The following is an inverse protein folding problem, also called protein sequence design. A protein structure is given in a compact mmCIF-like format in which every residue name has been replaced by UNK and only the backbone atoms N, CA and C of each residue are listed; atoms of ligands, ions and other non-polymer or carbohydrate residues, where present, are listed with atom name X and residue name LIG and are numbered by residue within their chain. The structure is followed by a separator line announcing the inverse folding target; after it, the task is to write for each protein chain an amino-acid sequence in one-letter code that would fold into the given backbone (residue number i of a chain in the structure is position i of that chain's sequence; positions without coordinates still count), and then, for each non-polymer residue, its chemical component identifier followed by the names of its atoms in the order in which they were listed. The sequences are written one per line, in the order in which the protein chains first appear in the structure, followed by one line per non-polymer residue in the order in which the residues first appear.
data_IF_601215859007
#
_entry.id   IF_601215859007
#
_cell.length_a   1.000
_cell.length_b   1.000
_cell.length_c   1.000
_cell.angle_alpha   90.00
_cell.angle_beta   90.00
_cell.angle_gamma   90.00
#
_symmetry.space_group_name_H-M   'P 1'
#
loop_
_entity.id
_entity.type
_entity.pdbx_description
1 polymer ?
#
# COMPACT_ATOMS: atom_id res chain seq x y z
N UNK A 1 -3.00 9.10 -4.28
CA UNK A 1 -1.75 8.11 -3.64
C UNK A 1 -0.91 9.21 -3.37
N UNK A 2 -0.63 10.11 -4.16
CA UNK A 2 0.30 11.03 -4.09
C UNK A 2 0.89 12.08 -3.05
N UNK A 3 -0.28 12.22 -1.71
CA UNK A 3 0.37 12.24 -0.32
C UNK A 3 0.37 11.68 0.13
N UNK A 4 0.51 10.31 0.06
CA UNK A 4 1.57 9.57 1.26
C UNK A 4 2.62 9.12 0.25
N UNK A 5 3.45 9.94 -0.20
CA UNK A 5 4.92 9.66 -1.18
C UNK A 5 5.10 10.97 -0.08
N UNK A 6 4.46 12.20 0.40
CA UNK A 6 5.40 13.18 1.00
C UNK A 6 6.21 12.29 2.28
N UNK A 7 5.71 11.48 2.82
CA UNK A 7 6.32 10.78 4.05
C UNK A 7 7.12 9.78 3.05
N UNK A 8 6.86 9.25 2.32
CA UNK A 8 8.01 8.04 1.69
C UNK A 8 9.38 8.44 1.50
N UNK A 9 9.04 10.01 0.26
CA UNK A 9 9.94 10.80 -0.53
C UNK A 9 11.40 10.93 0.75
N UNK A 10 10.52 11.69 1.80
CA UNK A 10 11.19 12.44 3.08
C UNK A 10 11.90 11.12 3.29
N UNK A 11 11.70 10.40 3.83
CA UNK A 11 12.03 9.32 5.37
C UNK A 11 12.93 8.70 4.14
N UNK A 12 13.12 7.81 2.62
CA UNK A 12 13.46 7.92 1.55
C UNK A 12 15.21 8.76 1.28
N UNK A 13 15.04 10.11 1.28
CA UNK A 13 15.89 11.12 1.05
C UNK A 13 16.72 10.99 2.86
N UNK A 14 16.20 11.45 3.53
CA UNK A 14 16.53 11.82 4.70
C UNK A 14 17.28 10.58 5.38
N UNK A 15 16.98 9.37 5.22
CA UNK A 15 17.74 8.12 5.52
C UNK A 15 18.91 7.50 4.71
N UNK A 16 19.36 8.42 3.76
CA UNK A 16 20.85 7.83 2.77
C UNK A 16 21.70 8.83 3.03
N UNK A 17 21.08 9.90 3.98
CA UNK A 17 22.82 11.27 4.24
C UNK A 17 23.53 10.53 4.41
N UNK A 18 23.24 9.86 5.74
CA UNK A 18 24.20 9.86 6.70
C UNK A 18 24.14 8.68 7.77
N UNK A 19 24.59 7.81 8.59
CA UNK A 19 24.50 6.79 9.38
C UNK A 19 23.64 7.56 10.26
N UNK A 20 23.69 8.94 10.82
CA UNK A 20 23.03 9.69 12.37
C UNK A 20 21.59 9.72 11.76
N UNK A 21 21.31 10.21 10.13
CA UNK A 21 20.43 10.44 9.56
C UNK A 21 19.29 9.06 9.43
N UNK A 22 20.22 8.06 9.17
CA UNK A 22 19.43 6.39 9.06
C UNK A 22 19.03 5.85 10.11
N UNK A 23 19.74 6.00 11.35
CA UNK A 23 19.06 5.62 12.98
C UNK A 23 18.59 6.41 13.21
N UNK A 24 18.34 7.65 12.86
CA UNK A 24 16.70 8.54 13.39
C UNK A 24 15.81 8.11 12.66
N UNK A 25 15.40 8.15 11.24
CA UNK A 25 14.25 7.45 11.00
C UNK A 25 13.74 6.17 11.54
N UNK A 26 14.84 5.17 10.92
CA UNK A 26 14.65 3.80 11.92
C UNK A 26 14.26 4.19 13.37
N UNK A 27 14.53 5.00 14.07
CA UNK A 27 14.10 4.79 15.63
C UNK A 27 12.81 5.56 15.22
N UNK A 28 12.41 6.42 14.36
CA UNK A 28 11.18 7.06 14.25
C UNK A 28 10.04 5.77 13.73
N UNK A 29 10.32 4.68 12.49
CA UNK A 29 9.66 3.99 12.28
C UNK A 29 8.89 2.70 13.48
N UNK A 30 9.80 3.06 14.47
CA UNK A 30 9.47 2.28 15.56
C UNK A 30 8.24 2.68 16.39
N UNK A 31 7.62 4.30 16.23
CA UNK A 31 6.52 4.80 16.75
C UNK A 31 5.27 4.12 15.99
N UNK A 32 4.55 4.42 16.98
CA UNK A 32 3.18 3.78 16.90
C UNK A 32 2.60 4.66 15.10
N UNK A 33 2.47 6.25 15.38
CA UNK A 33 2.48 6.78 14.34
C UNK A 33 2.79 6.74 13.14
N UNK A 34 4.30 6.13 13.08
CA UNK A 34 4.90 6.14 12.07
C UNK A 34 4.89 4.73 11.38
N UNK A 35 4.00 3.63 11.86
CA UNK A 35 3.66 2.66 11.73
C UNK A 35 2.35 2.49 11.07
N UNK A 36 1.39 3.47 11.41
CA UNK A 36 -0.36 3.45 11.29
C UNK A 36 -0.04 4.42 9.48
N UNK A 37 0.64 5.73 9.63
CA UNK A 37 1.41 6.27 8.49
C UNK A 37 1.88 5.42 7.20
N UNK A 38 2.74 4.57 7.45
CA UNK A 38 3.24 3.35 6.56
C UNK A 38 2.17 2.23 6.35
N UNK A 39 1.17 2.03 7.24
CA UNK A 39 0.61 0.50 6.88
C UNK A 39 -0.90 1.39 6.23
N UNK A 40 -1.17 2.84 6.32
CA UNK A 40 -2.01 3.32 5.51
C UNK A 40 -1.52 3.41 3.97
N UNK A 41 -0.31 3.94 4.04
CA UNK A 41 0.26 4.37 2.30
C UNK A 41 0.27 2.85 1.92
N UNK A 42 0.92 1.93 2.56
CA UNK A 42 1.01 0.30 1.93
C UNK A 42 -0.71 0.13 1.62
N UNK A 43 -1.79 -0.25 2.75
CA UNK A 43 -3.17 -0.32 2.00
C UNK A 43 -3.47 0.07 0.86
N UNK A 44 -3.13 1.68 0.98
CA UNK A 44 -3.91 2.61 -0.15
C UNK A 44 -3.52 2.25 -1.76
N UNK A 45 -1.90 2.06 -1.17
CA UNK A 45 -1.11 1.33 -2.84
C UNK A 45 -1.28 0.61 -3.51
N UNK A 46 -1.59 -0.79 -2.44
CA UNK A 46 -2.34 -2.11 -3.02
C UNK A 46 -3.37 -2.27 -3.59
N UNK A 47 -4.15 -1.59 -3.01
CA UNK A 47 -5.73 -1.03 -3.21
C UNK A 47 -5.73 -0.61 -4.51
N UNK A 48 -4.82 0.37 -4.77
CA UNK A 48 -5.10 1.26 -6.48
C UNK A 48 -3.94 0.20 -7.51
N UNK A 49 -3.30 -0.14 -6.83
CA UNK A 49 -2.49 -1.89 -8.07
C UNK A 49 -3.83 -2.64 -8.23
N UNK A 50 -3.99 -3.17 -6.48
CA UNK A 50 -5.35 -4.87 -7.29
C UNK A 50 -6.56 -3.84 -8.36
N UNK A 51 -6.82 -2.85 -7.89
CA UNK A 51 -7.92 -2.38 -8.51
C UNK A 51 -7.53 -1.65 -10.25
N UNK A 52 -6.43 -1.01 -10.45
CA UNK A 52 -5.76 -1.02 -11.41
C UNK A 52 -5.30 -2.11 -12.46
N UNK A 53 -4.84 -3.21 -11.84
CA UNK A 53 -4.86 -4.40 -12.48
C UNK A 53 -6.18 -5.24 -13.19
N UNK A 54 -7.19 -5.12 -11.88
CA UNK A 54 -8.26 -5.06 -12.58
C UNK A 54 -8.81 -4.42 -13.73
N UNK A 55 -8.68 -3.34 -13.68
CA UNK A 55 -9.40 -2.46 -14.79
C UNK A 55 -8.47 -2.97 -15.91
N UNK A 56 -6.98 -3.18 -16.23
CA UNK A 56 -6.19 -3.79 -16.91
C UNK A 56 -6.42 -5.00 -17.39
N UNK A 57 -7.30 -5.70 -16.72
CA UNK A 57 -7.47 -7.48 -16.86
C UNK A 57 -8.74 -7.30 -17.83
N UNK A 58 -9.74 -5.46 -17.42
CA UNK A 58 -11.25 -5.67 -18.26
C UNK A 58 -10.77 -4.57 -19.48
N UNK A 59 -9.67 -3.98 -19.36
CA UNK A 59 -9.47 -3.30 -21.40
C UNK A 59 -9.08 -4.77 -22.47
N UNK A 60 -8.66 -5.76 -21.92
CA UNK A 60 -8.34 -6.69 -22.49
C UNK A 60 -9.70 -7.57 -22.75
N UNK A 61 -10.98 -7.09 -22.40
CA UNK A 61 -12.38 -7.79 -22.77
C UNK A 61 -12.70 -8.77 -21.54
N UNK A 62 -11.98 -8.63 -20.67
CA UNK A 62 -12.42 -9.79 -19.40
C UNK A 62 -13.57 -8.63 -18.72
N UNK A 63 -14.55 -9.68 -17.93
CA UNK A 63 -15.42 -9.66 -16.57
C UNK A 63 -16.16 -8.47 -17.44
N UNK A 64 -16.73 -7.89 -18.44
CA UNK A 64 -17.68 -6.81 -19.12
C UNK A 64 -18.98 -7.09 -18.51
N UNK A 65 -19.79 -8.51 -18.21
CA UNK A 65 -20.60 -8.38 -18.25
C UNK A 65 -20.84 -7.74 -16.39
N UNK A 66 -22.41 -7.57 -16.18
CA UNK A 66 -22.71 -7.10 -14.39
C UNK A 66 -22.07 -8.49 -13.59
N UNK A 67 -22.69 -9.39 -13.78
CA UNK A 67 -22.10 -10.26 -12.72
C UNK A 67 -20.49 -10.77 -12.99
N UNK A 68 -19.70 -10.77 -13.62
CA UNK A 68 -18.33 -11.14 -13.85
C UNK A 68 -18.07 -9.44 -13.18
N UNK A 69 -18.55 -8.59 -13.44
CA UNK A 69 -17.53 -7.42 -12.61
C UNK A 69 -18.20 -7.02 -11.48
N UNK A 70 -18.88 -7.45 -10.81
CA UNK A 70 -19.82 -7.77 -9.35
C UNK A 70 -18.41 -8.64 -8.62
N UNK A 71 -18.01 -10.20 -9.28
CA UNK A 71 -17.48 -11.07 -8.65
C UNK A 71 -15.99 -10.51 -8.61
N UNK A 72 -15.29 -9.85 -9.65
CA UNK A 72 -14.21 -9.55 -10.03
C UNK A 72 -14.14 -8.53 -8.80
N UNK A 73 -15.16 -7.32 -8.40
CA UNK A 73 -14.86 -6.12 -7.44
C UNK A 73 -14.85 -6.94 -5.92
N UNK A 74 -15.53 -8.00 -5.80
CA UNK A 74 -15.71 -8.99 -4.15
C UNK A 74 -14.07 -9.19 -4.16
N UNK A 75 -13.32 -9.64 -5.33
CA UNK A 75 -12.24 -10.82 -5.14
C UNK A 75 -11.25 -9.69 -4.99
N UNK A 76 -11.41 -8.63 -5.64
CA UNK A 76 -10.10 -7.46 -5.14
C UNK A 76 -10.24 -6.85 -4.14
N UNK A 77 -11.69 -6.81 -3.10
CA UNK A 77 -11.56 -6.05 -2.06
C UNK A 77 -11.15 -7.36 -1.46
N UNK A 78 -11.41 -8.14 -1.16
CA UNK A 78 -10.73 -9.60 -0.78
C UNK A 78 -9.73 -9.79 -0.24
N UNK A 79 -8.56 -9.43 -1.67
CA UNK A 79 -7.49 -9.64 -2.01
C UNK A 79 -6.89 -8.35 -1.34
N UNK A 80 -7.59 -7.30 -1.54
CA UNK A 80 -6.53 -5.96 -0.57
C UNK A 80 -6.99 -5.93 0.90
N UNK A 81 -8.09 -6.67 1.28
CA UNK A 81 -8.27 -6.60 2.76
C UNK A 81 -6.96 -7.59 3.32
N UNK A 82 -6.64 -8.81 2.76
CA UNK A 82 -5.70 -9.72 2.81
C UNK A 82 -4.09 -9.33 2.93
N UNK A 83 -4.02 -8.50 1.94
CA UNK A 83 -2.48 -7.91 1.70
C UNK A 83 -2.36 -6.91 2.92
N UNK A 84 -3.42 -5.49 2.87
CA UNK A 84 -3.40 -5.17 4.26
C UNK A 84 -3.62 -5.44 5.91
N UNK A 85 -3.76 -6.68 5.93
CA UNK A 85 -3.78 -7.36 7.40
C UNK A 85 -2.20 -7.94 7.01
N UNK A 86 -1.81 -8.52 6.28
CA UNK A 86 -0.41 -9.03 5.91
C UNK A 86 0.34 -7.66 6.21
N UNK A 87 0.43 -6.96 5.33
CA UNK A 87 1.24 -5.58 6.06
C UNK A 87 0.77 -5.34 7.04
N UNK A 88 -0.21 -5.30 7.81
CA UNK A 88 0.11 -4.76 9.03
C UNK A 88 0.77 -5.51 9.88
N UNK A 89 0.60 -7.23 9.94
CA UNK A 89 1.32 -7.82 10.64
C UNK A 89 2.88 -7.97 10.44
N UNK A 90 3.77 -7.82 9.26
CA UNK A 90 4.80 -7.48 8.73
C UNK A 90 5.23 -6.30 9.56
N UNK A 91 4.71 -5.00 9.57
CA UNK A 91 5.02 -3.83 10.15
C UNK A 91 4.93 -4.17 11.61
N UNK A 92 4.24 -4.78 12.46
CA UNK A 92 4.26 -4.78 13.64
C UNK A 92 4.98 -5.75 14.41
N UNK A 93 5.37 -7.34 13.88
CA UNK A 93 6.02 -8.38 13.72
C UNK A 93 7.06 -8.29 13.43
#
# INVERSE_FOLDING_TARGET
MFFALVFVIWAWAYSLQDQQSFEYVKELMTSIFAKIIAWGTISLLTYHIVGGIRHMIMDLGHWEELRSGDISAKLSIALWAVLSVLAGVWLWF
#
